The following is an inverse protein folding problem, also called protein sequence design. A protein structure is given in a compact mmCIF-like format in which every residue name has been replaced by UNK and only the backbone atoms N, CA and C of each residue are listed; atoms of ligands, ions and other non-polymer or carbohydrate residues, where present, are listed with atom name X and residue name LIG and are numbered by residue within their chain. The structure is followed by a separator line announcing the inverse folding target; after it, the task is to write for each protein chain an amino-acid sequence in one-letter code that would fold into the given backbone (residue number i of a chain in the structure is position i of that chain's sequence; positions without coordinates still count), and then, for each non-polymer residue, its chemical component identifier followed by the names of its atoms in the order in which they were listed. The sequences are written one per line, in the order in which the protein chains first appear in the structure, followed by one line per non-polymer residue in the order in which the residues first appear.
data_IF_384771595471
#
_entry.id   IF_384771595471
#
_cell.length_a   1.000
_cell.length_b   1.000
_cell.length_c   1.000
_cell.angle_alpha   90.00
_cell.angle_beta   90.00
_cell.angle_gamma   90.00
#
_symmetry.space_group_name_H-M   'P 1'
#
loop_
_entity.id
_entity.type
_entity.pdbx_description
1 polymer ?
#
# COMPACT_ATOMS: atom_id res chain seq x y z
N UNK A 1 2.93 35.37 -1.10
CA UNK A 1 1.44 35.16 -0.46
C UNK A 1 1.66 33.20 -0.65
N UNK A 2 1.50 33.07 0.90
CA UNK A 2 2.11 32.01 0.61
C UNK A 2 0.71 30.90 1.58
N UNK A 3 0.01 30.10 0.39
CA UNK A 3 -1.40 29.14 0.41
C UNK A 3 -0.70 27.65 0.71
N UNK A 4 -0.45 27.66 2.05
CA UNK A 4 0.24 26.14 3.32
C UNK A 4 -0.90 26.13 2.97
N UNK A 5 -2.12 24.50 2.23
CA UNK A 5 -2.92 23.89 2.73
C UNK A 5 -2.97 22.89 2.33
N UNK A 6 -1.39 22.51 2.37
CA UNK A 6 -0.61 21.07 2.19
C UNK A 6 -1.04 19.95 3.37
N UNK A 7 -1.74 19.87 4.67
CA UNK A 7 -1.86 18.91 5.16
C UNK A 7 -3.18 17.97 4.98
N UNK A 8 -4.41 18.56 4.35
CA UNK A 8 -5.78 17.51 4.18
C UNK A 8 -5.88 16.91 2.53
N UNK A 9 -5.25 17.74 1.73
CA UNK A 9 -4.91 16.84 0.73
C UNK A 9 -4.59 15.69 0.56
N UNK A 10 -3.14 15.53 0.97
CA UNK A 10 -2.16 14.61 1.26
C UNK A 10 -3.15 13.35 2.19
N UNK A 11 -3.80 13.73 3.19
CA UNK A 11 -4.20 12.54 4.06
C UNK A 11 -5.71 12.26 3.73
N UNK A 12 -6.44 12.66 2.76
CA UNK A 12 -7.15 12.29 1.87
C UNK A 12 -7.01 11.28 0.21
N UNK A 13 -5.82 11.51 -0.06
CA UNK A 13 -4.89 11.26 -1.20
C UNK A 13 -4.95 9.40 -0.67
N UNK A 14 -3.95 9.64 0.91
CA UNK A 14 -3.76 8.24 1.44
C UNK A 14 -5.17 7.51 1.80
N UNK A 15 -5.77 7.68 2.39
CA UNK A 15 -7.17 7.43 2.37
C UNK A 15 -7.80 6.75 1.44
N UNK A 16 -8.31 7.31 0.06
CA UNK A 16 -8.31 6.84 -1.25
C UNK A 16 -7.39 5.73 -1.87
N UNK A 17 -6.56 5.84 -1.36
CA UNK A 17 -5.68 4.71 -2.23
C UNK A 17 -5.98 3.70 -0.99
N UNK A 18 -5.61 3.48 0.35
CA UNK A 18 -5.75 2.85 1.25
C UNK A 18 -7.11 1.93 1.00
N UNK A 19 -8.40 2.37 0.79
CA UNK A 19 -9.65 2.49 0.42
C UNK A 19 -9.54 0.97 -0.86
N UNK A 20 -9.11 1.74 -1.94
CA UNK A 20 -9.09 1.14 -3.36
C UNK A 20 -7.94 -0.81 -3.14
N UNK A 21 -6.96 -0.06 -2.78
CA UNK A 21 -6.30 -1.30 -2.52
C UNK A 21 -6.22 -2.12 -1.61
N UNK A 22 -6.78 -1.92 -0.17
CA UNK A 22 -7.53 -2.68 1.01
C UNK A 22 -8.39 -3.75 0.20
N UNK A 23 -9.46 -3.13 -0.58
CA UNK A 23 -10.33 -4.36 -1.51
C UNK A 23 -9.36 -5.41 -1.97
N UNK A 24 -8.50 -5.20 -2.81
CA UNK A 24 -8.22 -5.98 -3.76
C UNK A 24 -7.21 -6.98 -2.72
N UNK A 25 -6.00 -6.30 -2.00
CA UNK A 25 -5.59 -7.31 -1.55
C UNK A 25 -6.19 -7.92 0.09
N UNK A 26 -6.86 -7.64 0.54
CA UNK A 26 -8.11 -8.93 1.11
C UNK A 26 -8.55 -10.02 0.49
N UNK A 27 -9.03 -9.31 -0.73
CA UNK A 27 -9.41 -10.47 -2.12
C UNK A 27 -8.49 -11.91 -1.85
N UNK A 28 -7.25 -11.25 -2.03
CA UNK A 28 -5.96 -12.31 -2.86
C UNK A 28 -5.71 -13.28 -1.60
N UNK A 29 -6.23 -12.49 -0.21
CA UNK A 29 -6.04 -13.77 0.65
C UNK A 29 -7.34 -14.23 1.07
N UNK A 30 -8.65 -13.73 0.59
CA UNK A 30 -10.11 -14.59 1.00
C UNK A 30 -10.45 -13.62 2.26
N UNK A 31 -10.01 -11.91 2.55
CA UNK A 31 -10.82 -12.02 3.54
C UNK A 31 -11.22 -11.15 2.98
N UNK A 32 -12.65 -10.04 4.23
CA UNK A 32 -13.36 -9.31 4.10
C UNK A 32 -12.28 -7.90 4.55
N UNK A 33 -12.23 -6.60 3.27
CA UNK A 33 -11.56 -5.65 3.18
C UNK A 33 -11.71 -4.77 4.39
N UNK A 34 -11.32 -4.62 5.39
CA UNK A 34 -11.33 -3.14 6.43
C UNK A 34 -11.77 -1.90 5.87
N UNK A 35 -12.80 -1.70 6.53
CA UNK A 35 -13.51 -0.36 6.34
C UNK A 35 -12.96 0.62 7.06
N UNK A 36 -12.78 1.83 6.45
CA UNK A 36 -12.00 2.55 6.78
C UNK A 36 -10.46 3.07 7.59
N UNK A 37 -9.38 1.85 6.73
CA UNK A 37 -8.36 1.33 7.37
C UNK A 37 -7.56 2.42 7.50
N UNK A 38 -6.84 3.15 8.60
CA UNK A 38 -5.87 3.73 9.32
C UNK A 38 -4.38 3.52 8.30
N UNK A 39 -3.73 4.03 8.87
CA UNK A 39 -2.68 3.96 7.95
C UNK A 39 -1.57 2.62 8.02
N UNK A 40 -1.79 2.72 9.35
CA UNK A 40 -1.12 1.35 10.38
C UNK A 40 -1.99 0.13 9.74
N UNK A 41 -2.89 0.22 9.88
CA UNK A 41 -4.26 -0.97 9.46
C UNK A 41 -3.86 -1.45 8.30
N UNK A 42 -3.42 -0.34 7.04
CA UNK A 42 -3.29 -0.64 5.64
C UNK A 42 -1.94 -0.96 5.90
N UNK A 43 -0.65 -0.70 6.33
CA UNK A 43 0.47 -1.60 5.93
C UNK A 43 0.35 -3.15 7.01
N UNK A 44 -0.48 -3.22 8.53
CA UNK A 44 -0.59 -4.59 8.85
C UNK A 44 -1.36 -5.28 7.42
N UNK A 45 -2.38 -4.67 6.71
CA UNK A 45 -3.08 -5.91 6.19
C UNK A 45 -1.69 -6.47 4.24
N UNK A 46 -1.07 -4.97 3.88
CA UNK A 46 0.19 -5.65 3.29
C UNK A 46 1.00 -6.48 4.18
N UNK A 47 1.02 -6.33 5.25
CA UNK A 47 2.36 -7.26 5.53
C UNK A 47 1.42 -8.60 6.02
N UNK A 48 0.34 -8.59 6.23
CA UNK A 48 -0.56 -10.11 6.22
C UNK A 48 -0.60 -10.49 4.63
N UNK A 49 -0.23 -9.96 3.51
CA UNK A 49 -0.98 -10.59 2.00
C UNK A 49 0.22 -11.07 1.64
N UNK A 50 1.48 -10.27 2.16
CA UNK A 50 3.11 -10.87 2.18
C UNK A 50 3.18 -11.96 2.80
N UNK A 51 2.71 -12.30 3.93
CA UNK A 51 3.25 -13.45 4.35
C UNK A 51 2.28 -14.27 3.62
N UNK A 52 1.14 -14.47 3.53
CA UNK A 52 0.40 -15.63 2.56
C UNK A 52 1.01 -15.64 1.59
N UNK A 53 1.40 -15.19 0.70
CA UNK A 53 1.99 -14.92 -0.39
C UNK A 53 3.38 -15.42 -0.76
N UNK A 54 4.43 -15.20 0.39
CA UNK A 54 5.50 -16.23 1.01
C UNK A 54 5.47 -17.17 1.50
N UNK A 55 4.36 -17.92 1.67
CA UNK A 55 4.10 -19.39 2.18
C UNK A 55 4.02 -19.87 1.00
N UNK A 56 3.22 -19.41 -0.14
CA UNK A 56 2.98 -20.27 -1.11
C UNK A 56 4.34 -20.38 -2.45
N UNK A 57 4.12 -21.82 -2.81
CA UNK A 57 5.47 -22.08 -3.35
C UNK A 57 5.68 -22.16 -5.02
N UNK A 58 4.25 -20.81 -5.40
CA UNK A 58 4.81 -20.11 -6.82
C UNK A 58 5.58 -19.22 -6.67
N UNK A 59 6.75 -19.12 -7.60
CA UNK A 59 7.76 -18.34 -8.49
C UNK A 59 7.16 -16.88 -8.60
N UNK A 60 5.97 -16.62 -9.49
CA UNK A 60 5.16 -15.80 -9.36
C UNK A 60 5.11 -15.04 -8.16
N UNK A 61 4.68 -15.57 -7.31
CA UNK A 61 3.81 -15.05 -6.26
C UNK A 61 4.75 -14.56 -4.78
N UNK A 62 5.99 -15.15 -5.21
CA UNK A 62 7.57 -14.34 -4.81
C UNK A 62 7.78 -13.59 -5.14
N UNK A 63 7.90 -13.33 -6.63
CA UNK A 63 7.77 -11.61 -6.78
C UNK A 63 6.83 -10.71 -6.89
N UNK A 64 5.48 -11.32 -6.22
CA UNK A 64 4.18 -10.59 -5.65
C UNK A 64 4.86 -9.94 -4.55
N UNK A 65 5.53 -11.10 -3.26
CA UNK A 65 5.65 -10.31 -2.22
C UNK A 65 7.11 -9.55 -1.82
N UNK A 66 8.11 -9.98 -2.79
CA UNK A 66 8.94 -8.59 -3.29
C UNK A 66 8.73 -6.96 -3.27
N UNK A 67 7.20 -7.08 -4.07
CA UNK A 67 6.54 -5.72 -4.43
C UNK A 67 5.88 -5.23 -3.18
N UNK A 68 4.97 -6.43 -2.69
CA UNK A 68 4.38 -5.82 -1.44
C UNK A 68 5.53 -5.43 -0.12
N UNK A 69 6.42 -6.02 -0.06
CA UNK A 69 7.48 -5.45 0.59
C UNK A 69 8.05 -4.31 0.45
N UNK A 70 8.31 -3.79 -0.75
CA UNK A 70 8.83 -2.52 -1.10
C UNK A 70 7.66 -1.65 -1.03
N UNK A 71 6.14 -1.77 -1.25
CA UNK A 71 4.92 -0.74 -1.32
C UNK A 71 5.17 -0.40 0.31
N UNK A 72 5.35 -1.90 1.46
CA UNK A 72 5.42 -1.36 2.88
C UNK A 72 6.13 -0.35 3.17
N UNK A 73 7.13 -0.61 2.51
CA UNK A 73 8.35 0.36 2.89
C UNK A 73 8.16 1.61 2.04
N UNK A 74 7.59 1.82 1.09
CA UNK A 74 7.27 3.31 0.54
C UNK A 74 6.54 4.07 1.32
N UNK A 75 5.58 3.15 2.09
CA UNK A 75 4.40 3.52 2.30
C UNK A 75 4.64 4.12 3.98
N UNK A 76 5.81 3.72 4.15
CA UNK A 76 5.89 3.46 6.03
C UNK A 76 7.12 5.16 5.69
N UNK A 77 8.25 4.89 4.64
CA UNK A 77 8.39 6.28 4.34
C UNK A 77 7.86 7.78 4.49
N UNK A 78 6.97 7.54 3.51
CA UNK A 78 5.43 8.26 3.21
C UNK A 78 4.73 8.99 4.15
N UNK A 79 5.03 7.90 5.66
CA UNK A 79 4.56 8.18 6.74
C UNK A 79 5.63 9.63 7.44
N UNK A 80 6.72 9.57 7.43
CA UNK A 80 7.66 9.67 7.72
C UNK A 80 8.17 11.06 7.22
N UNK A 81 8.39 11.08 6.68
CA UNK A 81 8.62 12.29 5.10
C UNK A 81 8.15 13.28 5.01
N UNK A 82 8.96 14.82 4.43
CA UNK A 82 8.13 15.63 4.38
C UNK A 82 7.20 15.39 3.27
N UNK A 83 6.62 16.77 2.92
CA UNK A 83 5.48 16.68 1.91
C UNK A 83 5.83 16.79 0.70
N UNK A 84 6.79 17.12 -0.03
CA UNK A 84 7.63 16.88 -0.88
C UNK A 84 8.13 15.76 -1.58
N UNK A 85 8.46 14.93 -0.68
CA UNK A 85 8.93 13.45 -0.95
C UNK A 85 7.81 12.58 -0.67
N UNK A 86 6.94 12.46 0.20
CA UNK A 86 5.92 11.93 0.79
C UNK A 86 4.89 11.46 -0.87
N UNK A 87 4.77 12.65 -1.88
CA UNK A 87 4.06 12.50 -3.22
C UNK A 87 4.82 11.63 -3.70
N UNK A 88 6.16 11.62 -4.03
CA UNK A 88 6.72 10.95 -4.99
C UNK A 88 6.89 9.09 -3.96
N UNK A 89 7.17 9.07 -2.89
CA UNK A 89 6.96 8.11 -1.77
C UNK A 89 5.75 7.09 -2.24
N UNK A 90 4.77 8.02 -2.16
CA UNK A 90 2.92 7.45 -2.76
C UNK A 90 2.77 6.76 -4.26
N UNK A 91 3.56 7.43 -5.07
CA UNK A 91 3.54 6.89 -6.12
C UNK A 91 4.09 5.70 -6.17
N UNK A 92 5.07 6.03 -5.82
CA UNK A 92 5.95 4.49 -5.77
C UNK A 92 5.19 3.19 -5.41
N UNK A 93 4.69 3.60 -4.13
CA UNK A 93 4.02 2.38 -3.42
C UNK A 93 2.90 2.16 -4.15
N UNK A 94 2.50 3.08 -5.18
CA UNK A 94 1.27 2.72 -5.43
C UNK A 94 1.69 1.69 -6.55
N UNK A 95 2.74 2.14 -7.50
CA UNK A 95 3.08 0.69 -8.54
C UNK A 95 3.43 -0.40 -8.02
N UNK A 96 4.08 -0.39 -6.93
CA UNK A 96 4.28 -1.70 -6.37
C UNK A 96 3.14 -1.87 -6.07
N UNK A 97 2.00 -1.77 -5.34
CA UNK A 97 0.82 -2.18 -5.37
C UNK A 97 0.03 -3.03 -6.33
N UNK A 98 -0.10 -2.17 -7.30
CA UNK A 98 -0.72 -2.49 -8.22
C UNK A 98 0.17 -4.01 -8.99
N UNK A 99 1.74 -4.00 -9.48
CA UNK A 99 2.41 -4.64 -9.76
C UNK A 99 1.75 -6.00 -9.07
N UNK A 100 2.11 -6.06 -7.83
CA UNK A 100 1.63 -7.15 -6.62
C UNK A 100 0.47 -8.05 -7.03
N UNK A 101 -0.37 -7.16 -7.28
CA UNK A 101 -1.90 -7.54 -7.39
C UNK A 101 -2.23 -8.24 -8.97
N UNK A 102 -1.28 -7.21 -9.90
CA UNK A 102 -1.59 -8.29 -11.10
C UNK A 102 -0.72 -9.81 -11.54
N UNK A 103 0.60 -9.47 -10.34
CA UNK A 103 0.66 -10.62 -10.43
C UNK A 103 0.80 -11.97 -9.83
N UNK A 104 -0.15 -11.36 -8.45
CA UNK A 104 -0.88 -12.02 -7.82
C UNK A 104 -2.87 -13.05 -8.38
N UNK A 105 -2.64 -12.40 -9.54
CA UNK A 105 -3.96 -12.72 -9.70
C UNK A 105 -3.95 -14.13 -10.88
#
# INVERSE_FOLDING_TARGET
MATQTQPQEHTETFATLSDFFSAHLAALIGEEAPRNTTPAGFIDLIERVRDVLGTASAGYLQDAHEDLDDAGTYLTDALTSTAGDQRSLLAWACTHLRDAIETAR
#
